data_IF_444039857479
#
_entry.id   IF_444039857479
#
_cell.length_a   1.000
_cell.length_b   1.000
_cell.length_c   1.000
_cell.angle_alpha   90.00
_cell.angle_beta   90.00
_cell.angle_gamma   90.00
#
_symmetry.space_group_name_H-M   'P 1'
#
loop_
_entity.id
_entity.type
_entity.pdbx_description
1 polymer ?
#
# COMPACT_ATOMS: atom_id res chain seq x y z
N UNK A 1 -38.93 -22.45 15.81
CA UNK A 1 -37.46 -22.02 15.01
C UNK A 1 -37.50 -20.29 13.98
N UNK A 2 -38.62 -19.92 13.26
CA UNK A 2 -38.55 -19.09 12.81
C UNK A 2 -38.00 -17.85 13.06
N UNK A 3 -38.16 -17.98 14.70
CA UNK A 3 -38.08 -16.53 14.97
C UNK A 3 -36.24 -16.54 15.83
N UNK A 4 -35.79 -17.86 15.99
CA UNK A 4 -34.21 -17.73 16.18
C UNK A 4 -33.31 -17.24 15.21
N UNK A 5 -33.96 -17.78 13.98
CA UNK A 5 -33.01 -17.13 12.56
C UNK A 5 -33.61 -16.31 12.29
N UNK A 6 -34.37 -15.69 12.53
CA UNK A 6 -34.93 -14.53 12.29
C UNK A 6 -33.77 -13.36 13.30
N UNK A 7 -33.70 -13.32 14.46
CA UNK A 7 -32.55 -13.06 15.31
C UNK A 7 -31.36 -12.98 14.86
N UNK A 8 -30.93 -14.39 14.42
CA UNK A 8 -29.31 -14.34 14.17
C UNK A 8 -29.01 -13.43 12.65
N UNK A 9 -30.17 -13.80 11.98
CA UNK A 9 -29.97 -12.76 10.53
C UNK A 9 -29.91 -11.46 11.06
N UNK A 10 -30.55 -10.79 11.76
CA UNK A 10 -30.67 -9.29 11.98
C UNK A 10 -29.14 -8.96 12.69
N UNK A 11 -28.77 -9.90 13.22
CA UNK A 11 -26.97 -9.79 14.05
C UNK A 11 -25.83 -10.35 12.84
N UNK A 12 -26.53 -11.05 11.86
CA UNK A 12 -25.51 -11.78 11.38
C UNK A 12 -25.00 -10.92 10.03
N UNK A 13 -26.51 -10.59 9.48
CA UNK A 13 -26.40 -8.94 8.24
C UNK A 13 -25.92 -8.16 8.33
N UNK A 14 -25.62 -7.20 9.07
CA UNK A 14 -25.07 -5.94 9.73
C UNK A 14 -23.23 -6.19 9.88
N UNK A 15 -22.97 -7.18 10.15
CA UNK A 15 -21.57 -7.69 10.70
C UNK A 15 -20.95 -8.49 8.99
N UNK A 16 -21.58 -8.70 8.47
CA UNK A 16 -21.35 -8.91 7.09
C UNK A 16 -21.69 -7.98 6.10
N UNK A 17 -22.49 -6.81 5.95
CA UNK A 17 -22.26 -5.89 5.22
C UNK A 17 -21.02 -5.05 6.12
N UNK A 18 -20.69 -4.67 6.67
CA UNK A 18 -19.59 -4.28 7.63
C UNK A 18 -18.65 -4.31 7.37
N UNK A 19 -18.24 -5.87 7.19
CA UNK A 19 -17.25 -6.75 6.79
C UNK A 19 -17.13 -6.26 4.99
N UNK A 20 -18.02 -6.04 4.31
CA UNK A 20 -17.86 -6.00 2.62
C UNK A 20 -17.08 -4.63 2.81
N UNK A 21 -18.17 -3.54 3.41
CA UNK A 21 -17.39 -2.33 3.25
C UNK A 21 -16.56 -2.18 4.19
N UNK A 22 -15.93 -2.55 5.19
CA UNK A 22 -13.98 -2.51 5.33
C UNK A 22 -13.48 -2.97 4.69
N UNK A 23 -13.50 -4.15 4.00
CA UNK A 23 -12.33 -4.81 2.74
C UNK A 23 -12.46 -3.38 1.68
N UNK A 24 -13.83 -2.94 1.22
CA UNK A 24 -13.61 -2.38 0.18
C UNK A 24 -12.82 -0.82 0.20
N UNK A 25 -13.05 -0.61 1.07
CA UNK A 25 -12.74 0.74 1.51
C UNK A 25 -10.77 0.36 2.13
N UNK A 26 -10.39 -0.68 2.18
CA UNK A 26 -9.09 -0.92 2.15
C UNK A 26 -8.73 -1.10 4.06
N UNK A 27 -9.32 -0.45 5.16
CA UNK A 27 -9.21 -0.17 6.46
C UNK A 27 -8.67 -1.29 6.59
N UNK A 28 -9.44 -2.66 6.43
CA UNK A 28 -8.66 -3.50 6.76
C UNK A 28 -7.24 -4.07 6.43
N UNK A 29 -6.47 -3.43 5.33
CA UNK A 29 -5.65 -3.40 4.82
C UNK A 29 -4.44 -2.33 5.88
N UNK A 30 -4.98 -1.56 6.03
CA UNK A 30 -4.40 -0.42 6.98
C UNK A 30 -4.14 -1.02 8.53
N UNK A 31 -4.95 -1.54 8.81
CA UNK A 31 -5.32 -2.24 10.46
C UNK A 31 -4.51 -3.13 10.15
N UNK A 32 -4.19 -3.96 9.70
CA UNK A 32 -3.14 -5.76 9.58
C UNK A 32 -2.21 -4.91 9.11
N UNK A 33 -1.63 -4.07 8.72
CA UNK A 33 -0.43 -3.63 8.32
C UNK A 33 0.25 -2.70 9.70
N UNK A 34 -0.53 -1.96 10.10
CA UNK A 34 -0.13 -1.12 11.19
C UNK A 34 0.19 -2.37 12.54
N UNK A 35 -0.85 -3.13 12.42
CA UNK A 35 -0.63 -4.68 13.17
C UNK A 35 0.70 -5.58 13.24
N UNK A 36 1.03 -5.76 12.24
CA UNK A 36 2.12 -6.40 11.68
C UNK A 36 3.49 -5.59 11.25
N UNK A 37 3.51 -4.18 11.29
CA UNK A 37 4.48 -4.18 10.41
C UNK A 37 5.38 -3.88 11.99
N UNK A 38 6.76 -4.18 12.16
CA UNK A 38 7.63 -4.50 13.25
C UNK A 38 8.80 -3.54 13.02
N UNK A 39 9.52 -2.68 13.77
CA UNK A 39 10.74 -2.28 13.64
C UNK A 39 11.93 -3.30 12.63
N UNK A 40 11.73 -4.41 12.97
CA UNK A 40 12.23 -5.58 11.96
C UNK A 40 11.74 -5.48 10.75
N UNK A 41 11.05 -5.39 10.25
CA UNK A 41 9.91 -5.16 9.09
C UNK A 41 10.54 -3.87 8.12
N UNK A 42 11.14 -3.08 8.84
CA UNK A 42 12.31 -1.99 7.71
C UNK A 42 13.59 -2.53 6.84
N UNK A 43 13.75 -3.57 7.59
CA UNK A 43 15.08 -4.42 6.53
C UNK A 43 14.67 -5.31 5.88
N UNK A 44 13.36 -5.63 5.71
CA UNK A 44 12.88 -7.07 5.01
C UNK A 44 11.42 -6.26 3.74
N UNK A 45 12.26 -6.21 2.26
CA UNK A 45 11.76 -5.55 1.50
C UNK A 45 10.28 -6.03 0.99
N UNK A 46 10.20 -7.12 1.85
CA UNK A 46 8.80 -8.15 1.17
C UNK A 46 7.97 -7.00 2.12
N UNK A 47 8.24 -7.13 3.46
CA UNK A 47 7.22 -6.40 4.53
C UNK A 47 7.28 -4.61 4.37
N UNK A 48 8.17 -4.19 3.58
CA UNK A 48 8.56 -2.63 3.74
C UNK A 48 7.42 -2.61 2.38
N UNK A 49 7.78 -3.15 1.23
CA UNK A 49 6.93 -3.01 -0.29
C UNK A 49 5.38 -3.15 0.64
N UNK A 50 5.01 -4.12 0.93
CA UNK A 50 3.72 -4.01 1.67
C UNK A 50 2.93 -3.24 2.18
N UNK A 51 3.86 -2.77 3.26
CA UNK A 51 3.59 -1.42 3.65
C UNK A 51 3.75 -0.42 2.90
N UNK A 52 4.37 -0.27 2.05
CA UNK A 52 4.47 1.19 1.45
C UNK A 52 3.05 1.09 0.52
N UNK A 53 2.70 -0.14 0.04
CA UNK A 53 1.76 -0.05 -0.98
C UNK A 53 0.29 0.50 -0.22
N UNK A 54 0.38 -0.06 1.15
CA UNK A 54 -1.17 0.76 1.52
C UNK A 54 -0.53 2.32 1.92
N UNK A 55 0.42 2.47 2.25
CA UNK A 55 0.53 3.87 2.82
C UNK A 55 0.44 4.80 1.65
N UNK A 56 1.04 4.62 0.48
CA UNK A 56 1.41 5.40 -0.56
C UNK A 56 -0.43 5.64 -1.17
N UNK A 57 -0.99 4.19 -1.16
CA UNK A 57 -2.33 4.35 -1.70
C UNK A 57 -3.69 5.01 -0.88
N UNK A 58 -3.54 4.83 0.59
CA UNK A 58 -4.14 5.26 1.71
C UNK A 58 -3.60 6.80 1.86
N UNK A 59 -2.44 7.77 1.98
CA UNK A 59 -2.13 9.17 1.48
C UNK A 59 -2.88 9.30 0.43
N UNK A 60 -3.65 9.04 -0.50
CA UNK A 60 -3.82 9.38 -1.57
C UNK A 60 -2.72 10.16 -2.99
N UNK A 61 -1.49 9.22 -2.18
CA UNK A 61 -0.18 9.73 -3.19
C UNK A 61 -0.33 9.40 -4.63
N UNK A 62 -1.25 8.48 -5.24
CA UNK A 62 -1.72 8.01 -6.64
C UNK A 62 -3.05 7.71 -6.78
N UNK A 63 -3.79 7.52 -7.55
CA UNK A 63 -5.18 7.20 -8.11
C UNK A 63 -4.80 6.10 -8.69
N UNK A 64 -3.80 5.24 -8.52
CA UNK A 64 -3.66 3.73 -9.66
C UNK A 64 -3.71 2.99 -7.92
N UNK A 65 -4.93 1.79 -8.97
CA UNK A 65 -5.69 1.31 -7.32
C UNK A 65 -4.13 0.51 -7.25
N UNK A 66 -4.09 0.05 -5.96
CA UNK A 66 -2.98 -1.10 -4.89
C UNK A 66 -1.92 -1.60 -5.74
N UNK A 67 -2.98 -2.65 -6.71
CA UNK A 67 -2.39 -4.05 -7.38
C UNK A 67 -1.82 -3.65 -8.67
N UNK A 68 -2.22 -2.44 -8.85
CA UNK A 68 -1.08 -1.61 -10.31
C UNK A 68 -0.03 -1.11 -10.00
N UNK A 69 -0.05 -0.84 -8.59
CA UNK A 69 1.43 -0.40 -8.49
C UNK A 69 2.73 -1.61 -8.02
N UNK A 70 3.59 -1.26 -9.06
CA UNK A 70 5.18 -2.05 -8.79
C UNK A 70 5.71 -1.32 -7.67
N UNK A 71 6.42 -1.52 -7.05
CA UNK A 71 7.74 -0.96 -6.07
C UNK A 71 8.62 -2.03 -6.79
N UNK A 72 9.85 -1.26 -7.31
CA UNK A 72 11.30 -1.32 -7.67
C UNK A 72 12.14 -1.17 -6.73
N UNK A 73 12.67 -1.73 -5.61
CA UNK A 73 14.09 -1.74 -4.48
C UNK A 73 15.25 -1.87 -5.92
N UNK A 74 16.55 -0.91 -5.91
CA UNK A 74 17.35 -0.32 -6.38
C UNK A 74 18.59 -1.57 -5.21
N UNK A 75 18.61 -2.70 -5.68
CA UNK A 75 19.76 -3.52 -5.02
C UNK A 75 20.96 -3.01 -5.29
N UNK A 76 21.63 -1.96 -5.76
CA UNK A 76 23.05 -1.30 -5.22
C UNK A 76 22.94 -0.22 -4.11
N UNK A 77 21.72 0.02 -3.65
CA UNK A 77 21.45 1.43 -2.35
C UNK A 77 21.96 -0.15 -1.49
N UNK A 78 22.98 0.99 0.00
CA UNK A 78 23.50 0.66 0.95
C UNK A 78 21.87 -0.29 1.99
N UNK A 79 22.13 -1.11 2.32
CA UNK A 79 20.82 -1.64 3.40
C UNK A 79 20.48 -1.12 4.45
N UNK A 80 21.19 0.29 5.14
CA UNK A 80 20.82 1.25 5.71
C UNK A 80 19.41 2.04 4.96
N UNK A 81 19.78 1.97 3.48
CA UNK A 81 18.72 3.27 2.91
C UNK A 81 18.37 2.78 1.25
N UNK A 82 17.32 2.49 1.15
CA UNK A 82 17.24 2.42 -0.26
C UNK A 82 15.93 3.28 -1.25
N UNK A 83 16.60 3.36 -2.14
CA UNK A 83 15.67 3.79 -3.32
C UNK A 83 14.88 2.78 -3.53
N UNK A 84 12.99 3.25 -3.89
CA UNK A 84 12.38 2.67 -4.63
C UNK A 84 11.73 3.31 -5.54
N UNK A 85 11.91 2.90 -6.73
CA UNK A 85 10.61 3.57 -7.73
C UNK A 85 9.39 2.71 -7.67
N UNK A 86 8.25 3.79 -7.42
CA UNK A 86 6.99 3.56 -7.78
C UNK A 86 6.57 3.38 -9.05
N UNK A 87 6.14 2.35 -9.80
CA UNK A 87 5.91 2.32 -11.14
C UNK A 87 4.27 1.97 -11.56
N UNK A 88 3.93 2.03 -11.84
CA UNK A 88 2.27 1.72 -13.13
C UNK A 88 2.56 0.43 -13.44
N UNK A 89 1.83 -0.86 -13.07
CA UNK A 89 1.88 -1.73 -14.28
C UNK A 89 1.21 -1.54 -14.83
N UNK A 90 0.84 -2.05 -16.31
CA UNK A 90 0.28 -1.66 -17.64
C UNK A 90 -0.13 -2.99 -18.22
N UNK A 91 0.07 -4.54 -17.32
CA UNK A 91 -0.74 -5.31 -18.14
C UNK A 91 -1.53 -5.85 -17.02
N UNK A 92 -2.35 -7.02 -17.59
CA UNK A 92 -3.47 -7.56 -17.12
C UNK A 92 -4.56 -6.71 -17.23
N UNK A 93 -5.29 -6.32 -15.70
CA UNK A 93 -6.05 -5.89 -15.58
C UNK A 93 -6.07 -3.94 -15.67
N UNK A 94 -5.05 -3.84 -15.39
CA UNK A 94 -4.36 -2.50 -15.35
C UNK A 94 -4.33 -1.55 -16.35
N UNK A 95 -4.98 -0.52 -16.13
CA UNK A 95 -4.96 0.88 -17.71
C UNK A 95 -3.69 1.34 -18.03
N UNK A 96 -3.32 1.57 -19.34
CA UNK A 96 -1.95 1.78 -19.25
C UNK A 96 -1.67 1.51 -21.08
N UNK A 97 -1.15 2.12 -21.44
CA UNK A 97 -0.69 1.65 -22.87
C UNK A 97 0.30 0.53 -22.45
N UNK A 98 0.01 -0.81 -23.64
CA UNK A 98 0.76 -1.71 -23.59
C UNK A 98 2.33 -1.52 -23.45
N UNK A 99 3.23 -2.11 -22.95
CA UNK A 99 4.58 -2.16 -22.60
C UNK A 99 5.33 -1.20 -21.95
N UNK A 100 4.47 -0.22 -21.64
CA UNK A 100 5.38 1.09 -21.15
C UNK A 100 5.38 0.74 -19.13
N UNK A 101 6.26 1.15 -18.41
CA UNK A 101 5.89 1.01 -16.87
C UNK A 101 6.25 2.26 -16.80
N UNK A 102 5.66 3.39 -16.70
CA UNK A 102 5.54 4.73 -16.54
C UNK A 102 5.64 4.80 -14.82
N UNK A 103 7.20 5.35 -14.33
CA UNK A 103 7.60 5.34 -13.15
C UNK A 103 6.64 6.72 -12.30
N UNK A 104 6.06 6.76 -11.45
CA UNK A 104 5.59 8.06 -10.78
C UNK A 104 5.73 8.80 -9.57
N UNK A 105 6.59 7.92 -8.98
CA UNK A 105 7.88 8.89 -8.45
C UNK A 105 8.82 8.51 -7.84
N UNK A 106 9.34 8.76 -6.60
CA UNK A 106 10.79 8.01 -6.08
C UNK A 106 10.81 7.79 -4.51
N UNK A 107 10.39 6.80 -3.53
CA UNK A 107 10.89 7.10 -2.39
C UNK A 107 11.92 6.97 -2.24
N UNK A 108 12.49 7.54 -0.71
CA UNK A 108 13.71 7.11 -0.13
C UNK A 108 13.50 6.46 1.17
N UNK A 109 13.77 5.69 1.71
CA UNK A 109 14.05 5.26 2.80
C UNK A 109 14.78 5.19 3.45
N UNK A 110 14.99 5.97 4.45
CA UNK A 110 16.04 5.56 5.54
C UNK A 110 15.69 4.66 6.88
N UNK A 111 16.08 3.43 6.65
CA UNK A 111 15.62 2.08 7.37
C UNK A 111 15.90 2.25 8.70
N UNK A 112 17.10 2.95 9.35
CA UNK A 112 17.62 3.37 10.44
C UNK A 112 16.96 4.49 11.38
N UNK A 113 16.46 5.65 10.38
CA UNK A 113 16.02 6.46 11.64
C UNK A 113 14.53 6.38 11.10
N UNK A 114 13.90 4.96 10.35
CA UNK A 114 12.60 4.84 10.21
C UNK A 114 11.99 5.73 9.12
N UNK A 115 12.27 6.52 8.13
CA UNK A 115 12.26 7.86 7.77
C UNK A 115 11.99 7.60 6.13
N UNK A 116 10.84 8.16 5.83
CA UNK A 116 10.12 7.73 3.86
C UNK A 116 9.83 9.35 3.75
N UNK A 117 11.05 9.29 2.59
CA UNK A 117 10.54 10.50 1.50
C UNK A 117 10.69 10.24 0.22
N UNK A 118 9.38 11.00 -0.71
CA UNK A 118 8.86 11.09 -1.84
C UNK A 118 9.38 12.52 -2.34
N UNK A 119 9.08 12.19 -3.91
CA UNK A 119 9.73 13.33 -4.99
C UNK A 119 8.29 13.37 -5.29
N UNK A 120 6.88 12.66 -4.60
CA UNK A 120 5.77 13.38 -5.45
C UNK A 120 5.35 14.49 -6.13
N UNK A 121 5.19 14.94 -7.05
CA UNK A 121 4.37 15.66 -7.33
C UNK A 121 5.79 16.79 -7.60
N UNK A 122 7.16 16.52 -7.00
CA UNK A 122 7.96 17.44 -7.31
C UNK A 122 9.13 16.68 -7.83
N UNK A 123 9.21 16.43 -9.02
CA UNK A 123 10.64 15.41 -9.44
C UNK A 123 11.79 15.92 -8.69
N UNK A 124 12.48 15.02 -8.54
CA UNK A 124 13.46 15.04 -7.86
C UNK A 124 13.94 15.54 -6.30
N UNK A 125 12.74 16.59 -6.05
CA UNK A 125 12.52 17.47 -4.68
C UNK A 125 12.14 16.14 -3.87
N UNK A 126 12.85 15.59 -2.95
CA UNK A 126 12.15 14.72 -1.50
C UNK A 126 11.81 15.09 -0.38
N UNK A 127 10.48 15.09 -0.21
CA UNK A 127 9.80 15.62 1.09
C UNK A 127 9.15 14.40 1.64
N UNK A 128 9.04 14.62 3.27
CA UNK A 128 8.43 13.64 3.59
C UNK A 128 7.30 13.33 3.40
N UNK A 129 6.69 11.94 3.34
CA UNK A 129 5.73 11.40 3.12
C UNK A 129 4.58 12.04 3.37
N UNK A 130 3.07 12.71 3.02
CA UNK A 130 2.15 13.39 3.94
C UNK A 130 1.46 12.16 4.51
#
# INVERSE_FOLDING_TARGET
>A
MRQHVLRRLALVVPISVLMIVLAKTGVIDTLTDRYTFRPESWFDDTALVRHLRVVVTHNGMTNIKPDCLLFVVNGNDPPTGSRIDVMQKTSGSCPGPKGELPKLFTLRIDRMNHVIMSDQGSPTLFHPMP
#
